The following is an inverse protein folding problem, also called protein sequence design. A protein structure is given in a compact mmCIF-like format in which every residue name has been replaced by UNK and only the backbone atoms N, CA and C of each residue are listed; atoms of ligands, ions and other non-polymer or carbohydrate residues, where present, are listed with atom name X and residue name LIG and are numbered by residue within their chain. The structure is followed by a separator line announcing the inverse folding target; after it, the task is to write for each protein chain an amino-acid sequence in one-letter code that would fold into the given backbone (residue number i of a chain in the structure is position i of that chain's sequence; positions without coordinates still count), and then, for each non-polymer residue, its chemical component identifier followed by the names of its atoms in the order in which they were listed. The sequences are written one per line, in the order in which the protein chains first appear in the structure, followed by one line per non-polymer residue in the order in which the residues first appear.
data_IF_156609650257
#
_entry.id   IF_156609650257
#
_cell.length_a   1.000
_cell.length_b   1.000
_cell.length_c   1.000
_cell.angle_alpha   90.00
_cell.angle_beta   90.00
_cell.angle_gamma   90.00
#
_symmetry.space_group_name_H-M   'P 1'
#
loop_
_entity.id
_entity.type
_entity.pdbx_description
1 polymer ?
#
# COMPACT_ATOMS: atom_id res chain seq x y z
N UNK A 1 11.20 17.76 -0.08
CA UNK A 1 10.15 17.30 -0.56
C UNK A 1 9.23 16.18 -0.26
N UNK A 2 8.38 16.47 -0.96
CA UNK A 2 7.33 15.61 -0.34
C UNK A 2 7.48 14.07 -0.42
N UNK A 3 6.70 12.86 0.02
CA UNK A 3 6.96 11.47 -0.26
C UNK A 3 5.38 11.45 -0.59
N UNK A 4 6.22 10.16 -2.09
CA UNK A 4 4.81 9.79 -3.10
C UNK A 4 4.43 8.36 -2.39
N UNK A 5 2.98 8.52 -1.86
CA UNK A 5 2.29 7.09 -1.84
C UNK A 5 1.15 6.66 -2.52
N UNK A 6 1.63 5.19 -3.07
CA UNK A 6 0.40 4.93 -3.80
C UNK A 6 -0.19 4.11 -2.84
N UNK A 7 -1.89 4.32 -2.84
CA UNK A 7 -2.60 3.55 -2.45
C UNK A 7 -3.98 2.66 -3.19
N UNK A 8 -3.74 1.73 -2.93
CA UNK A 8 -4.48 0.67 -3.89
C UNK A 8 -4.94 -0.31 -2.76
N UNK A 9 -6.61 0.09 -3.85
CA UNK A 9 -7.89 -0.47 -2.99
C UNK A 9 -9.16 -0.45 -4.07
N UNK A 10 -9.87 -1.24 -4.24
CA UNK A 10 -10.90 -1.22 -4.81
C UNK A 10 -12.16 -0.36 -4.50
N UNK A 11 -12.02 0.00 -3.40
CA UNK A 11 -12.73 0.85 -3.00
C UNK A 11 -12.45 2.05 -3.09
N UNK A 12 -13.08 3.13 -3.98
CA UNK A 12 -12.95 4.48 -4.11
C UNK A 12 -13.42 5.28 -3.22
N UNK A 13 -14.44 5.15 -1.71
CA UNK A 13 -14.78 5.87 -1.15
C UNK A 13 -12.98 5.42 0.42
N UNK A 14 -12.38 4.36 0.28
CA UNK A 14 -11.72 4.24 1.16
C UNK A 14 -10.64 4.50 0.83
N UNK A 15 -10.04 4.43 -0.69
CA UNK A 15 -9.09 5.39 -1.40
C UNK A 15 -8.95 6.50 -0.73
N UNK A 16 -9.90 7.47 -0.62
CA UNK A 16 -10.25 8.87 -0.65
C UNK A 16 -9.84 9.19 0.79
N UNK A 17 -10.68 8.20 1.48
CA UNK A 17 -10.41 8.75 3.32
C UNK A 17 -8.86 8.41 3.51
N UNK A 18 -8.34 7.67 3.16
CA UNK A 18 -7.04 7.21 2.77
C UNK A 18 -5.86 8.65 2.47
N UNK A 19 -6.52 8.79 1.22
CA UNK A 19 -5.71 9.61 0.56
C UNK A 19 -5.66 10.94 1.20
N UNK A 20 -6.60 11.56 2.20
CA UNK A 20 -7.45 12.59 2.66
C UNK A 20 -6.42 12.87 3.70
N UNK A 21 -5.91 11.49 4.86
CA UNK A 21 -5.36 11.88 5.86
C UNK A 21 -3.82 11.63 5.30
N UNK A 22 -3.42 11.13 4.21
CA UNK A 22 -1.72 11.44 3.74
C UNK A 22 -1.52 12.87 3.05
N UNK A 23 -2.46 12.89 2.68
CA UNK A 23 -2.31 14.16 2.22
C UNK A 23 -2.38 16.08 3.22
N UNK A 24 -3.44 15.07 4.18
CA UNK A 24 -3.17 16.51 5.64
C UNK A 24 -1.81 16.39 6.49
N UNK A 25 -1.09 15.22 6.19
CA UNK A 25 -0.11 14.75 7.05
C UNK A 25 1.39 15.60 5.71
N UNK A 26 1.26 15.92 4.86
CA UNK A 26 2.44 16.32 3.68
C UNK A 26 2.45 15.40 2.73
N UNK A 27 2.08 14.45 2.30
CA UNK A 27 2.45 13.25 1.25
C UNK A 27 2.01 13.66 0.32
N UNK A 28 2.73 12.95 -0.73
CA UNK A 28 1.84 13.17 -2.19
C UNK A 28 0.99 11.65 -2.32
N UNK A 29 0.19 11.62 -2.88
CA UNK A 29 -0.74 10.45 -3.13
C UNK A 29 -1.09 10.06 -4.52
N UNK A 30 -0.68 8.82 -4.67
CA UNK A 30 -1.46 8.33 -6.15
C UNK A 30 -2.36 7.11 -6.18
N UNK A 31 -3.30 6.75 -6.71
CA UNK A 31 -4.21 5.53 -6.49
C UNK A 31 -4.44 4.54 -7.36
N UNK A 32 -4.60 3.49 -6.91
CA UNK A 32 -4.47 2.03 -8.08
C UNK A 32 -5.87 1.62 -7.70
N UNK A 33 -7.10 1.21 -8.34
CA UNK A 33 -8.22 1.09 -8.12
C UNK A 33 -8.12 -0.99 -7.70
N UNK A 34 -7.12 -1.34 -8.53
CA UNK A 34 -6.77 -2.67 -7.95
C UNK A 34 -5.10 -3.12 -8.38
N UNK A 35 -4.56 -4.45 -8.22
CA UNK A 35 -3.29 -4.71 -8.22
C UNK A 35 -2.34 -4.46 -9.93
N UNK A 36 -3.37 -4.78 -10.58
CA UNK A 36 -2.58 -4.58 -12.54
C UNK A 36 -3.02 -3.20 -12.64
N UNK A 37 -4.17 -2.40 -11.91
CA UNK A 37 -4.12 -0.78 -12.26
C UNK A 37 -2.84 -0.23 -11.43
N UNK A 38 -2.58 -0.47 -10.48
CA UNK A 38 -1.07 -0.32 -9.65
C UNK A 38 -0.09 -0.68 -10.06
N UNK A 39 0.08 -2.00 -11.09
CA UNK A 39 0.95 -1.46 -12.05
C UNK A 39 1.58 -0.87 -12.47
N UNK A 40 0.73 -0.25 -13.71
CA UNK A 40 0.50 0.89 -14.31
C UNK A 40 1.14 1.81 -13.72
N UNK A 41 0.65 2.22 -12.56
CA UNK A 41 1.21 3.21 -11.85
C UNK A 41 2.63 3.33 -11.59
N UNK A 42 3.09 2.16 -11.42
CA UNK A 42 4.45 2.03 -10.98
C UNK A 42 5.00 2.08 -12.55
N UNK A 43 5.36 3.58 -12.95
CA UNK A 43 5.95 3.19 -14.42
C UNK A 43 7.35 3.88 -14.76
N UNK A 44 7.84 3.93 -13.55
CA UNK A 44 9.76 4.39 -13.23
C UNK A 44 9.37 5.97 -12.30
N UNK A 45 7.66 6.25 -12.28
CA UNK A 45 7.66 7.39 -11.20
C UNK A 45 8.32 6.79 -9.94
N UNK A 46 9.10 8.03 -9.17
CA UNK A 46 9.51 7.93 -7.57
C UNK A 46 7.74 7.27 -7.00
N UNK A 47 8.10 6.38 -6.12
CA UNK A 47 7.12 5.95 -5.15
C UNK A 47 7.77 5.47 -3.79
N UNK A 48 7.77 5.71 -2.55
CA UNK A 48 8.08 5.87 -1.37
C UNK A 48 7.53 5.03 -0.44
N UNK A 49 6.67 4.46 -0.46
CA UNK A 49 5.54 3.83 0.47
C UNK A 49 4.45 3.11 -0.29
N UNK A 50 3.94 2.14 -0.20
CA UNK A 50 3.02 1.67 -1.18
C UNK A 50 1.76 0.28 0.25
N UNK A 51 0.58 1.36 -0.01
CA UNK A 51 -0.42 0.73 1.54
C UNK A 51 -1.61 -0.27 -0.11
N UNK A 52 -1.60 -1.38 0.14
CA UNK A 52 -2.39 -2.51 -0.47
C UNK A 52 -3.32 -2.80 0.37
N UNK A 53 -5.02 -2.69 -0.27
CA UNK A 53 -5.78 -4.42 -0.04
C UNK A 53 -5.23 -5.16 -0.09
N UNK A 54 -5.55 -6.35 0.49
CA UNK A 54 -4.75 -7.70 0.07
C UNK A 54 -6.87 -8.12 -0.80
N UNK A 55 -8.02 -8.00 -0.37
CA UNK A 55 -8.51 -8.56 -1.77
C UNK A 55 -9.04 -7.77 -2.47
N UNK A 56 -8.49 -7.72 -3.36
CA UNK A 56 -8.95 -7.01 -4.75
C UNK A 56 -9.46 -7.79 -5.98
N UNK A 57 -10.62 -7.06 -6.88
CA UNK A 57 -10.64 -8.18 -8.15
C UNK A 57 -9.40 -8.00 -8.95
N UNK A 58 -9.20 -8.64 -10.20
CA UNK A 58 -8.43 -8.83 -11.01
C UNK A 58 -6.58 -9.15 -10.84
N UNK A 59 -6.27 -8.82 -9.81
CA UNK A 59 -4.69 -8.83 -8.91
C UNK A 59 -5.08 -8.47 -7.35
N UNK A 60 -4.97 -9.46 -6.71
CA UNK A 60 -5.24 -9.19 -5.19
C UNK A 60 -3.85 -8.58 -4.68
N UNK A 61 -3.71 -8.40 -3.49
CA UNK A 61 -2.50 -7.32 -2.97
C UNK A 61 -1.76 -8.26 -2.79
N UNK A 62 -1.48 -9.47 -2.38
CA UNK A 62 -0.49 -10.32 -2.27
C UNK A 62 0.35 -10.09 -3.67
N UNK A 63 -0.63 -11.17 -4.72
CA UNK A 63 0.00 -11.18 -6.11
C UNK A 63 0.70 -9.88 -6.46
N UNK A 64 -0.16 -8.91 -6.51
CA UNK A 64 0.50 -7.17 -6.76
C UNK A 64 2.22 -6.73 -6.26
N UNK A 65 2.07 -7.53 -4.62
CA UNK A 65 3.69 -7.11 -3.78
C UNK A 65 4.36 -7.89 -4.61
N UNK A 66 3.86 -9.41 -4.47
CA UNK A 66 5.03 -10.39 -5.46
C UNK A 66 5.32 -9.91 -6.76
N UNK A 67 4.60 -9.13 -7.89
CA UNK A 67 4.91 -9.11 -8.98
C UNK A 67 5.98 -7.89 -8.93
N UNK A 68 5.56 -6.43 -8.24
CA UNK A 68 6.62 -5.05 -7.51
C UNK A 68 7.85 -5.84 -7.25
N UNK A 69 7.86 -6.54 -6.61
CA UNK A 69 9.32 -6.63 -6.35
C UNK A 69 10.25 -7.75 -7.02
N UNK A 70 9.78 -7.87 -8.08
CA UNK A 70 10.50 -8.21 -9.71
C UNK A 70 10.83 -7.12 -10.21
N UNK A 71 10.20 -5.44 -10.40
CA UNK A 71 10.57 -4.32 -10.20
C UNK A 71 12.08 -3.59 -9.86
N UNK A 72 13.11 -3.52 -10.23
CA UNK A 72 14.34 -3.20 -9.69
C UNK A 72 14.00 -1.88 -8.99
N UNK A 73 13.23 -1.31 -9.39
CA UNK A 73 12.70 0.55 -9.18
C UNK A 73 12.30 0.37 -7.90
N UNK A 74 11.53 -0.70 -7.58
CA UNK A 74 10.48 -0.92 -6.52
C UNK A 74 10.93 -1.71 -5.57
N UNK A 75 11.85 -2.82 -5.71
CA UNK A 75 12.41 -4.20 -5.24
C UNK A 75 12.15 -3.60 -3.41
N UNK A 76 12.76 -2.52 -3.32
CA UNK A 76 13.11 -2.18 -1.62
C UNK A 76 11.75 -0.95 -1.35
N UNK A 77 11.06 -0.81 -2.06
CA UNK A 77 9.97 0.22 -1.86
C UNK A 77 8.86 -1.12 -0.57
N UNK A 78 9.38 0.03 0.59
CA UNK A 78 7.84 -0.57 1.68
C UNK A 78 6.84 -1.07 1.39
N UNK A 79 6.08 -1.79 1.93
CA UNK A 79 4.97 -2.08 1.44
C UNK A 79 3.52 -2.22 3.01
N UNK A 80 2.58 -2.10 3.15
CA UNK A 80 2.24 -1.90 4.56
C UNK A 80 0.64 -2.77 3.38
N UNK A 81 0.22 -3.46 4.03
CA UNK A 81 -1.48 -4.36 3.75
C UNK A 81 -2.44 -3.68 4.66
N UNK A 82 -3.61 -3.31 4.28
CA UNK A 82 -4.57 -2.52 4.52
C UNK A 82 -5.75 -3.35 4.70
N UNK A 83 -6.22 -4.03 5.30
CA UNK A 83 -7.25 -5.13 5.16
C UNK A 83 -7.95 -5.87 6.17
N UNK A 84 -9.60 -6.09 5.76
CA UNK A 84 -10.05 -7.15 6.78
C UNK A 84 -9.63 -8.11 7.56
N UNK A 85 -8.82 -9.22 6.19
CA UNK A 85 -7.91 -10.58 6.67
C UNK A 85 -7.30 -9.99 7.82
N UNK A 86 -7.88 -10.50 8.62
CA UNK A 86 -6.65 -10.73 10.12
C UNK A 86 -6.44 -12.78 9.95
N UNK A 87 -6.43 -13.16 9.23
CA UNK A 87 -5.69 -14.62 9.40
C UNK A 87 -4.46 -14.74 9.42
N UNK A 88 -3.85 -15.86 10.15
CA UNK A 88 -2.53 -15.27 10.18
C UNK A 88 -1.59 -15.88 9.28
N UNK A 89 -2.56 -16.76 8.40
CA UNK A 89 -1.64 -17.82 6.89
C UNK A 89 -1.64 -16.21 5.71
N UNK A 90 -2.61 -15.82 5.62
CA UNK A 90 -2.64 -14.25 4.63
C UNK A 90 -1.80 -13.29 5.20
N UNK A 91 -1.19 -12.85 6.66
CA UNK A 91 -0.37 -12.52 7.46
C UNK A 91 1.03 -12.68 6.46
N UNK A 92 1.45 -14.00 6.87
CA UNK A 92 2.66 -15.25 6.25
C UNK A 92 3.06 -14.59 4.81
N UNK A 93 1.95 -15.22 4.13
CA UNK A 93 1.87 -14.76 2.83
C UNK A 93 2.37 -13.63 2.40
N UNK A 94 1.65 -12.73 3.17
CA UNK A 94 2.29 -11.13 2.84
C UNK A 94 3.37 -10.74 3.34
N UNK A 95 3.94 -11.67 4.16
CA UNK A 95 5.11 -11.21 5.01
C UNK A 95 6.67 -12.02 3.68
N UNK A 96 6.38 -13.10 3.24
CA UNK A 96 6.96 -13.71 2.04
C UNK A 96 6.90 -12.85 1.29
N UNK A 97 5.83 -12.49 0.31
CA UNK A 97 5.88 -11.34 -0.09
C UNK A 97 6.66 -10.54 -0.33
N UNK A 98 7.00 -9.39 1.15
CA UNK A 98 7.60 -8.66 1.28
C UNK A 98 6.62 -7.61 1.72
N UNK A 99 5.75 -7.44 2.12
CA UNK A 99 5.31 -6.56 2.95
C UNK A 99 5.84 -5.98 4.28
N UNK A 100 6.08 -5.20 4.92
CA UNK A 100 6.40 -5.21 6.15
C UNK A 100 5.84 -4.84 7.06
N UNK A 101 4.83 -4.28 7.19
CA UNK A 101 3.26 -4.01 8.09
C UNK A 101 2.16 -4.49 7.52
N UNK A 102 1.36 -4.57 8.56
CA UNK A 102 -0.39 -5.13 8.40
C UNK A 102 -1.06 -4.35 9.18
N UNK A 103 -2.07 -3.53 9.17
CA UNK A 103 -2.76 -2.62 9.49
C UNK A 103 -4.24 -3.40 8.96
N UNK A 104 -5.14 -3.76 10.06
CA UNK A 104 -6.12 -4.81 9.99
C UNK A 104 -7.86 -3.61 9.93
N UNK A 105 -8.69 -3.41 8.87
CA UNK A 105 -9.80 -2.58 8.72
C UNK A 105 -10.66 -2.91 9.69
N UNK A 106 -11.36 -2.14 10.26
CA UNK A 106 -11.48 -0.95 10.12
C UNK A 106 -10.33 -0.73 11.03
N UNK A 107 -9.76 0.80 10.79
CA UNK A 107 -8.44 1.07 11.20
C UNK A 107 -8.98 2.70 11.65
N UNK A 108 -8.11 3.03 12.53
CA UNK A 108 -7.85 4.42 12.78
C UNK A 108 -7.05 5.43 12.05
N UNK A 109 -7.24 6.43 11.19
CA UNK A 109 -6.40 7.30 10.55
C UNK A 109 -4.56 7.38 11.32
N UNK A 110 -4.91 7.68 13.14
CA UNK A 110 -3.23 7.86 13.31
C UNK A 110 -2.89 6.70 13.33
N UNK A 111 -3.40 5.54 13.48
CA UNK A 111 -2.75 4.28 13.41
C UNK A 111 -1.87 4.00 12.16
N UNK A 112 -2.69 4.46 11.21
CA UNK A 112 -2.21 3.78 9.99
C UNK A 112 -0.89 5.18 9.41
N UNK A 113 -1.17 6.21 9.93
CA UNK A 113 0.10 7.66 9.91
C UNK A 113 0.92 6.96 10.40
N UNK A 114 1.16 6.16 11.46
CA UNK A 114 2.10 6.20 12.92
C UNK A 114 2.70 4.51 11.96
N UNK A 115 2.09 3.92 11.33
CA UNK A 115 3.00 2.97 10.32
C UNK A 115 3.18 3.76 9.03
N UNK A 116 3.31 4.99 8.70
CA UNK A 116 3.58 5.35 7.23
C UNK A 116 4.65 5.88 8.11
N UNK A 117 4.38 6.89 9.04
CA UNK A 117 5.88 7.48 9.49
C UNK A 117 7.40 6.67 9.66
N UNK A 118 6.53 5.35 9.91
CA UNK A 118 7.82 4.87 10.55
C UNK A 118 8.50 4.23 9.31
N UNK A 119 7.81 3.66 8.64
CA UNK A 119 8.38 3.10 7.03
C UNK A 119 8.82 4.42 6.24
N UNK A 120 8.49 5.31 5.81
CA UNK A 120 8.48 6.42 5.01
C UNK A 120 9.38 7.24 5.58
N UNK A 121 10.84 6.47 5.65
CA UNK A 121 11.25 7.63 6.36
C UNK A 121 12.24 8.51 5.14
N UNK A 122 12.23 9.77 5.78
CA UNK A 122 13.00 10.55 4.87
C UNK A 122 14.27 10.61 4.25
#
# INVERSE_FOLDING_TARGET
MAKTILVVDDSASLRQVVGIALKGAGYQVVEGCDGKDALTKLDGRSVNLIISDVNMPNMDGISFVKEMKTKPAYKFTPVIMLTTESLETKMKEAQAAGAKAWVTKPFKPDQMLAAVAKLCLP
#
